data_IF_214296765755
#
_entry.id   IF_214296765755
#
_cell.length_a   1.000
_cell.length_b   1.000
_cell.length_c   1.000
_cell.angle_alpha   90.00
_cell.angle_beta   90.00
_cell.angle_gamma   90.00
#
_symmetry.space_group_name_H-M   'P 1'
#
loop_
_entity.id
_entity.type
_entity.pdbx_description
1 polymer ?
#
# COMPACT_ATOMS: atom_id res chain seq x y z
N UNK A 1 -5.92 4.57 5.88
CA UNK A 1 -6.90 4.58 6.23
C UNK A 1 -7.94 5.65 5.79
N UNK A 2 -7.45 7.14 6.12
CA UNK A 2 -9.00 8.53 5.55
C UNK A 2 -8.63 8.42 4.05
N UNK A 3 -7.68 8.73 3.47
CA UNK A 3 -7.67 8.52 1.76
C UNK A 3 -8.27 7.38 1.29
N UNK A 4 -7.46 5.88 1.69
CA UNK A 4 -8.10 4.79 1.15
C UNK A 4 -9.99 4.50 1.56
N UNK A 5 -10.52 5.06 2.13
CA UNK A 5 -11.97 5.36 2.61
C UNK A 5 -12.49 6.34 1.32
N UNK A 6 -12.14 7.20 1.04
CA UNK A 6 -12.69 8.25 0.44
C UNK A 6 -12.65 7.95 -0.85
N UNK A 7 -11.48 7.10 -1.47
CA UNK A 7 -11.50 6.36 -2.68
C UNK A 7 -12.74 5.12 -2.94
N UNK A 8 -12.38 4.45 -1.61
CA UNK A 8 -13.26 2.75 -1.76
C UNK A 8 -14.68 2.88 -1.55
N UNK A 9 -14.98 4.27 -0.88
CA UNK A 9 -16.56 4.35 -0.05
C UNK A 9 -16.91 3.50 0.89
N UNK A 10 -15.82 3.06 1.32
CA UNK A 10 -16.20 2.27 3.02
C UNK A 10 -16.52 0.76 2.83
N UNK A 11 -16.20 0.45 1.18
CA UNK A 11 -16.40 -0.75 0.40
C UNK A 11 -15.20 -1.66 0.17
N UNK A 12 -14.52 -2.07 1.53
CA UNK A 12 -13.23 -2.68 1.54
C UNK A 12 -13.50 -4.37 2.29
N UNK A 13 -13.04 -4.86 1.50
CA UNK A 13 -12.58 -6.52 1.80
C UNK A 13 -11.42 -6.18 2.89
N UNK A 14 -11.78 -6.90 4.13
CA UNK A 14 -10.58 -7.13 4.99
C UNK A 14 -10.35 -8.60 5.05
N UNK A 15 -8.79 -8.98 5.56
CA UNK A 15 -8.35 -10.12 5.69
C UNK A 15 -7.08 -9.94 6.23
N UNK A 16 -6.40 -11.06 6.02
CA UNK A 16 -4.84 -11.00 6.58
C UNK A 16 -3.81 -11.75 5.22
N UNK A 17 -2.52 -11.21 5.29
CA UNK A 17 -2.13 -11.56 4.16
C UNK A 17 -1.80 -12.98 4.23
N UNK A 18 -1.22 -13.83 3.33
CA UNK A 18 -0.84 -15.26 3.38
C UNK A 18 0.13 -15.78 4.14
N UNK A 19 -0.12 -16.49 5.27
CA UNK A 19 1.17 -16.90 6.05
C UNK A 19 1.40 -15.88 7.49
N UNK A 20 0.79 -14.88 7.25
CA UNK A 20 1.28 -14.05 8.41
C UNK A 20 -0.20 -13.41 9.08
N UNK A 21 0.35 -13.01 10.09
CA UNK A 21 -1.35 -11.85 11.36
C UNK A 21 -1.34 -10.48 10.72
N UNK A 22 -0.45 -10.12 9.54
CA UNK A 22 -0.62 -8.68 9.03
C UNK A 22 -1.78 -8.42 8.19
N UNK A 23 -2.50 -7.57 8.45
CA UNK A 23 -4.18 -6.55 8.20
C UNK A 23 -3.82 -6.57 6.12
N UNK A 24 -4.85 -7.02 6.06
CA UNK A 24 -4.80 -6.88 4.89
C UNK A 24 -6.25 -6.31 4.11
N UNK A 25 -6.15 -4.55 3.67
CA UNK A 25 -7.53 -4.07 3.21
C UNK A 25 -7.84 -3.77 1.48
N UNK A 26 -8.71 -4.84 0.90
CA UNK A 26 -8.56 -4.15 -0.73
C UNK A 26 -10.24 -3.60 -0.63
N UNK A 27 -10.27 -2.32 -2.05
CA UNK A 27 -11.32 -1.32 -1.91
C UNK A 27 -11.22 -1.68 -3.95
N UNK A 28 -12.36 -1.06 -4.19
CA UNK A 28 -12.73 -0.77 -5.81
C UNK A 28 -12.84 0.95 -5.33
N UNK A 29 -12.00 1.54 -6.25
CA UNK A 29 -12.07 2.63 -6.78
C UNK A 29 -12.96 2.97 -8.02
N UNK A 30 -13.33 4.24 -8.14
CA UNK A 30 -13.98 4.63 -9.56
C UNK A 30 -13.51 5.84 -10.33
N UNK A 31 -12.88 6.01 -11.17
CA UNK A 31 -12.77 7.22 -12.15
C UNK A 31 -13.59 7.01 -13.23
N UNK A 32 -14.71 7.51 -13.88
CA UNK A 32 -15.57 7.11 -14.92
C UNK A 32 -15.91 5.92 -15.05
N UNK A 33 -15.71 5.49 -15.69
CA UNK A 33 -16.07 3.92 -16.44
C UNK A 33 -15.01 3.18 -16.07
N UNK A 34 -13.69 3.57 -15.05
CA UNK A 34 -12.75 2.57 -14.90
C UNK A 34 -12.70 2.22 -13.42
N UNK A 35 -12.73 0.80 -13.06
CA UNK A 35 -12.65 0.52 -11.45
C UNK A 35 -11.02 0.05 -11.60
N UNK A 36 -10.83 0.49 -10.43
CA UNK A 36 -9.22 0.39 -9.82
C UNK A 36 -9.53 -0.39 -8.82
N UNK A 37 -8.47 -1.07 -8.59
CA UNK A 37 -8.23 -2.22 -7.06
C UNK A 37 -7.21 -1.33 -6.82
N UNK A 38 -7.61 -0.93 -5.32
CA UNK A 38 -7.29 0.26 -4.39
C UNK A 38 -6.59 -0.89 -3.12
N UNK A 39 -4.93 -1.44 -2.57
CA UNK A 39 -5.05 -2.01 -1.67
C UNK A 39 -4.37 -1.20 -0.67
N UNK A 40 -5.04 -1.12 0.66
CA UNK A 40 -4.25 -0.29 1.74
C UNK A 40 -3.01 -1.17 2.10
N UNK A 41 -1.61 -0.92 2.16
CA UNK A 41 -0.31 -1.61 2.56
C UNK A 41 -0.39 -1.04 4.02
N UNK A 42 0.56 -1.61 4.70
CA UNK A 42 0.65 -1.01 6.23
C UNK A 42 1.76 -0.10 6.09
N UNK A 43 1.80 1.05 7.07
CA UNK A 43 2.38 2.07 7.39
C UNK A 43 3.82 1.56 7.17
N UNK A 44 4.98 1.97 6.29
CA UNK A 44 6.23 1.62 6.82
C UNK A 44 6.94 3.12 6.74
N UNK A 45 8.09 3.22 6.94
CA UNK A 45 8.77 4.16 7.08
C UNK A 45 9.78 4.25 5.81
N UNK A 46 9.91 3.05 5.81
CA UNK A 46 11.51 2.50 4.83
C UNK A 46 11.00 0.82 3.86
N UNK A 47 11.29 1.12 2.43
CA UNK A 47 11.76 -0.63 2.08
C UNK A 47 12.76 -1.32 2.75
N UNK A 48 13.55 -1.02 3.53
CA UNK A 48 14.59 -2.03 4.28
C UNK A 48 13.60 -2.27 5.62
N UNK A 49 13.15 -3.46 5.35
CA UNK A 49 11.89 -3.88 6.47
C UNK A 49 12.43 -4.48 7.10
N UNK A 50 12.42 -4.25 8.92
CA UNK A 50 12.82 -4.23 10.23
C UNK A 50 11.38 -5.37 11.23
N UNK A 51 10.25 -5.08 10.61
CA UNK A 51 8.95 -5.70 10.98
C UNK A 51 8.40 -6.56 10.16
N UNK A 52 7.45 -7.18 10.19
CA UNK A 52 6.70 -8.37 9.53
C UNK A 52 5.84 -7.37 8.54
N UNK A 53 5.32 -6.16 9.11
CA UNK A 53 4.20 -5.21 8.66
C UNK A 53 5.19 -4.76 6.61
N UNK A 54 6.50 -3.99 7.14
CA UNK A 54 7.38 -3.48 5.92
C UNK A 54 7.73 -4.70 5.33
N UNK A 55 8.09 -5.79 5.58
CA UNK A 55 8.16 -7.13 4.82
C UNK A 55 7.01 -6.97 3.70
N UNK A 56 6.11 -7.18 4.38
CA UNK A 56 4.96 -7.39 3.48
C UNK A 56 4.73 -6.12 2.62
N UNK A 57 4.92 -4.98 3.25
CA UNK A 57 5.18 -3.64 1.98
C UNK A 57 6.37 -3.79 0.75
N UNK A 58 7.49 -4.31 1.17
CA UNK A 58 8.18 -4.92 0.08
C UNK A 58 8.22 -5.67 -0.71
N UNK A 59 7.33 -6.38 -0.44
CA UNK A 59 7.23 -8.14 -1.10
C UNK A 59 5.72 -7.41 -1.95
N UNK A 60 4.84 -6.72 -1.68
CA UNK A 60 4.15 -6.57 -2.27
C UNK A 60 4.69 -5.58 -4.12
N UNK A 61 5.34 -4.62 -3.68
CA UNK A 61 5.43 -3.93 -4.31
C UNK A 61 6.92 -4.17 -5.37
N UNK A 62 7.47 -5.33 -4.72
CA UNK A 62 8.62 -5.99 -5.58
C UNK A 62 7.39 -6.95 -6.48
N UNK A 63 5.94 -7.35 -6.14
CA UNK A 63 5.73 -8.15 -7.38
C UNK A 63 5.25 -9.49 -6.73
N UNK A 64 6.09 -10.19 -5.63
CA UNK A 64 6.25 -10.93 -5.03
C UNK A 64 5.65 -11.61 -4.48
N UNK A 65 3.89 -11.12 -4.20
CA UNK A 65 3.06 -11.37 -3.66
C UNK A 65 1.89 -11.82 -4.55
N UNK A 66 1.84 -13.64 -4.42
CA UNK A 66 1.45 -14.22 -5.38
C UNK A 66 -0.30 -14.12 -5.45
N UNK A 67 -1.08 -13.24 -4.06
CA UNK A 67 -2.20 -12.60 -4.21
C UNK A 67 -2.71 -11.61 -4.97
N UNK A 68 -1.45 -10.71 -5.15
CA UNK A 68 -1.70 -9.19 -5.48
C UNK A 68 -1.19 -9.01 -6.72
N UNK A 69 -0.07 -9.99 -7.61
CA UNK A 69 1.04 -9.46 -8.49
C UNK A 69 1.49 -8.47 -8.23
N UNK A 70 2.43 -7.79 -9.14
CA UNK A 70 2.76 -6.10 -9.30
C UNK A 70 2.16 -5.31 -9.44
N UNK A 71 1.79 -4.30 -8.56
CA UNK A 71 0.91 -3.00 -8.29
C UNK A 71 0.94 -2.41 -10.16
N UNK A 72 -0.02 -1.58 -11.13
CA UNK A 72 -0.31 -1.22 -11.88
C UNK A 72 0.26 0.34 -11.75
N UNK A 73 0.53 1.03 -10.12
CA UNK A 73 0.72 2.43 -9.72
C UNK A 73 1.01 1.90 -8.16
N UNK A 74 1.94 3.18 -7.72
CA UNK A 74 2.37 3.31 -6.30
C UNK A 74 1.59 4.72 -5.52
N UNK A 75 0.87 4.86 -4.77
CA UNK A 75 0.55 6.13 -4.39
C UNK A 75 0.81 6.32 -2.99
N UNK A 76 1.84 7.24 -3.25
CA UNK A 76 2.94 7.54 -1.28
C UNK A 76 1.57 8.71 -0.88
N UNK A 77 1.39 8.70 0.10
CA UNK A 77 1.03 9.17 1.08
C UNK A 77 1.76 10.10 2.07
N UNK A 78 2.09 11.22 1.74
CA UNK A 78 2.91 11.91 2.39
C UNK A 78 3.09 13.02 2.99
N UNK A 79 3.13 13.08 4.54
CA UNK A 79 3.12 14.02 5.51
C UNK A 79 3.52 15.53 5.54
N UNK A 80 3.08 16.74 4.97
CA UNK A 80 3.78 17.72 5.13
C UNK A 80 4.07 18.51 6.04
N UNK A 81 3.59 17.72 7.19
CA UNK A 81 4.76 18.50 8.50
C UNK A 81 5.85 18.29 8.95
N UNK A 82 6.11 16.61 7.99
CA UNK A 82 7.42 15.76 8.55
C UNK A 82 8.05 15.03 7.09
N UNK A 83 8.36 16.22 6.26
CA UNK A 83 9.15 15.96 4.91
C UNK A 83 9.76 15.30 4.70
N UNK A 84 10.81 15.58 5.87
CA UNK A 84 12.27 14.38 5.62
C UNK A 84 11.88 13.40 5.82
N UNK A 85 11.16 12.70 6.37
CA UNK A 85 10.74 11.11 6.45
C UNK A 85 9.84 11.07 5.10
N UNK A 86 8.82 11.63 4.78
CA UNK A 86 8.24 10.79 3.59
C UNK A 86 9.02 11.23 2.36
N UNK A 87 10.06 12.10 2.14
CA UNK A 87 10.85 12.07 1.13
C UNK A 87 12.07 10.89 1.03
N UNK A 88 12.27 10.20 2.24
CA UNK A 88 13.11 9.17 2.07
C UNK A 88 12.40 7.84 1.34
N UNK A 89 11.01 7.72 2.07
CA UNK A 89 10.79 6.84 1.57
C UNK A 89 10.16 6.58 -0.13
N UNK A 90 9.62 8.40 -0.45
CA UNK A 90 9.59 8.34 -1.66
C UNK A 90 10.53 8.12 -2.89
N UNK A 91 11.81 8.59 -2.50
CA UNK A 91 13.33 8.27 -2.98
C UNK A 91 13.46 6.58 -3.76
N UNK A 92 12.78 5.91 -2.06
CA UNK A 92 13.14 4.79 -2.18
C UNK A 92 12.04 3.89 -3.19
N UNK A 93 10.73 4.26 -3.27
CA UNK A 93 9.58 3.90 -4.12
C UNK A 93 10.56 3.86 -5.78
N UNK A 94 10.84 5.50 -5.93
CA UNK A 94 11.44 5.49 -6.95
C UNK A 94 12.23 4.82 -7.94
N UNK A 95 13.20 4.57 -6.94
CA UNK A 95 13.96 3.53 -7.83
C UNK A 95 13.90 1.93 -7.78
N UNK A 96 12.49 1.50 -7.51
CA UNK A 96 11.79 -0.05 -7.32
C UNK A 96 11.50 0.06 -8.96
#
# INVERSE_FOLDING_TARGET
MTLFNQLTGLRAKTGNYPGVTVGRSVGIAKSGDVEIAVEDLPGTYSLDPISPDEQVVAAVLAGEMSDTGCPDAVVIVADASTPHRSIVLVAQVLRL
#
